data_IF_960853272954
#
_entry.id   IF_960853272954
#
_cell.length_a   1.000
_cell.length_b   1.000
_cell.length_c   1.000
_cell.angle_alpha   90.00
_cell.angle_beta   90.00
_cell.angle_gamma   90.00
#
_symmetry.space_group_name_H-M   'P 1'
#
loop_
_entity.id
_entity.type
_entity.pdbx_description
1 polymer ?
#
# COMPACT_ATOMS: atom_id res chain seq x y z
N UNK A 1 -2.21 -9.04 5.37
CA UNK A 1 -0.53 -10.23 5.69
C UNK A 1 -0.68 -10.67 6.93
N UNK A 2 -0.41 -9.93 8.00
CA UNK A 2 -0.16 -10.31 9.08
C UNK A 2 -1.13 -11.07 9.55
N UNK A 3 -2.21 -10.50 9.60
CA UNK A 3 -3.28 -11.47 10.01
C UNK A 3 -3.82 -12.37 9.02
N UNK A 4 -3.24 -12.71 8.27
CA UNK A 4 -3.06 -13.65 7.02
C UNK A 4 -1.87 -14.90 7.53
N UNK A 5 -0.91 -14.33 8.42
CA UNK A 5 0.25 -15.44 9.19
C UNK A 5 -0.12 -15.76 10.20
N UNK A 6 -1.05 -15.05 11.25
CA UNK A 6 -1.95 -15.99 12.18
C UNK A 6 -3.09 -16.87 11.77
N UNK A 7 -3.36 -17.24 10.51
CA UNK A 7 -4.14 -17.59 10.37
C UNK A 7 -5.51 -17.19 9.51
N UNK A 8 -6.11 -15.94 10.03
CA UNK A 8 -6.80 -15.47 9.89
C UNK A 8 -6.98 -15.30 8.60
N UNK A 9 -8.58 -15.35 7.95
CA UNK A 9 -9.48 -15.12 6.83
C UNK A 9 -9.16 -13.87 6.64
N UNK A 10 -8.62 -13.09 5.31
CA UNK A 10 -8.08 -12.02 5.48
C UNK A 10 -9.64 -10.96 5.12
N UNK A 11 -10.90 -11.93 4.47
CA UNK A 11 -12.28 -11.56 4.33
C UNK A 11 -12.76 -11.11 5.59
N UNK A 12 -13.05 -11.44 6.41
CA UNK A 12 -13.35 -11.70 8.10
C UNK A 12 -12.66 -10.26 8.45
N UNK A 13 -11.13 -10.54 8.48
CA UNK A 13 -10.94 -9.50 8.94
C UNK A 13 -10.95 -8.08 8.16
N UNK A 14 -10.71 -8.19 7.19
CA UNK A 14 -11.51 -6.72 6.25
C UNK A 14 -12.92 -6.13 7.21
N UNK A 15 -14.11 -6.83 6.96
CA UNK A 15 -14.99 -7.01 7.67
C UNK A 15 -14.93 -6.32 9.01
N UNK A 16 -14.36 -6.95 9.32
CA UNK A 16 -13.78 -6.41 11.46
C UNK A 16 -13.06 -5.35 11.54
N UNK A 17 -12.32 -4.82 10.41
CA UNK A 17 -11.69 -3.68 10.18
C UNK A 17 -12.39 -2.68 10.09
N UNK A 18 -13.56 -2.82 8.68
CA UNK A 18 -14.47 -1.73 8.60
C UNK A 18 -15.37 -1.55 9.25
N UNK A 19 -16.07 -2.35 10.82
CA UNK A 19 -16.30 -1.92 11.59
C UNK A 19 -15.99 -1.31 12.93
N UNK A 20 -14.52 -1.13 12.92
CA UNK A 20 -14.09 -0.10 13.82
C UNK A 20 -13.61 0.72 13.41
N UNK A 21 -13.63 1.38 14.57
CA UNK A 21 -12.24 2.78 14.74
C UNK A 21 -11.57 3.07 13.84
N UNK A 22 -11.08 2.26 13.37
CA UNK A 22 -9.86 1.94 12.22
C UNK A 22 -10.14 1.48 10.64
N UNK A 23 -11.37 2.30 10.56
CA UNK A 23 -12.27 2.18 9.08
C UNK A 23 -11.57 3.26 8.26
N UNK A 24 -11.22 3.04 7.22
CA UNK A 24 -10.95 4.34 6.28
C UNK A 24 -12.05 4.00 4.79
N UNK A 25 -12.50 4.73 4.29
CA UNK A 25 -13.40 4.54 2.97
C UNK A 25 -12.04 3.73 1.98
N UNK A 26 -10.63 4.06 1.60
CA UNK A 26 -9.83 3.77 1.17
C UNK A 26 -10.03 1.65 1.24
N UNK A 27 -10.73 1.58 2.14
CA UNK A 27 -11.16 0.12 2.83
C UNK A 27 -12.46 -0.48 1.52
N UNK A 28 -12.76 0.59 1.27
CA UNK A 28 -14.61 -0.06 0.31
C UNK A 28 -14.10 -0.13 -1.03
N UNK A 29 -13.00 0.61 -1.14
CA UNK A 29 -12.29 0.73 -2.75
C UNK A 29 -11.31 -0.50 -2.79
N UNK A 30 -10.56 -0.64 -1.81
CA UNK A 30 -9.43 -1.39 -2.56
C UNK A 30 -9.43 -2.66 -1.41
N UNK A 31 -10.51 -2.49 -0.38
CA UNK A 31 -10.50 -4.13 0.33
C UNK A 31 -10.88 -5.35 -0.37
N UNK A 32 -11.18 -5.37 -1.24
CA UNK A 32 -11.64 -6.60 -2.05
C UNK A 32 -10.20 -6.81 -3.07
N UNK A 33 -9.33 -5.89 -3.41
CA UNK A 33 -9.02 -6.08 -4.46
C UNK A 33 -7.41 -6.76 -3.36
N UNK A 34 -6.86 -6.01 -2.71
CA UNK A 34 -6.53 -6.49 -1.67
C UNK A 34 -6.88 -8.38 -1.42
N UNK A 35 -7.79 -8.64 -1.03
CA UNK A 35 -8.26 -9.79 -0.82
C UNK A 35 -8.40 -11.12 -1.77
N UNK A 36 -8.69 -10.34 -3.12
CA UNK A 36 -8.54 -11.07 -4.81
C UNK A 36 -7.30 -11.49 -4.92
N UNK A 37 -6.21 -10.36 -4.34
CA UNK A 37 -5.14 -10.03 -5.51
C UNK A 37 -5.37 -9.41 -6.96
N UNK A 38 -6.08 -8.74 -6.79
CA UNK A 38 -6.37 -8.19 -7.97
C UNK A 38 -6.11 -6.93 -8.39
N UNK A 39 -4.92 -6.61 -9.17
CA UNK A 39 -3.90 -5.53 -9.16
C UNK A 39 -4.19 -4.71 -10.67
N UNK A 40 -5.44 -4.99 -11.22
CA UNK A 40 -5.89 -4.18 -12.28
C UNK A 40 -5.85 -3.06 -11.83
N UNK A 41 -5.13 -1.71 -12.41
CA UNK A 41 -4.93 -0.79 -11.99
C UNK A 41 -6.24 0.36 -12.30
N UNK A 42 -6.64 0.80 -10.92
CA UNK A 42 -7.30 2.10 -11.31
C UNK A 42 -6.48 3.57 -10.97
N UNK A 43 -5.15 3.02 -10.11
CA UNK A 43 -4.42 3.83 -9.86
C UNK A 43 -2.84 3.34 -9.73
N UNK A 44 -2.14 3.36 -10.59
CA UNK A 44 -1.48 2.52 -10.64
C UNK A 44 0.07 3.21 -9.92
N UNK A 45 1.09 2.38 -9.55
CA UNK A 45 2.12 2.48 -8.92
C UNK A 45 3.12 3.53 -9.45
N UNK A 46 3.46 3.54 -10.46
CA UNK A 46 4.36 4.91 -10.68
C UNK A 46 4.06 6.19 -10.66
N UNK A 47 2.27 6.17 -10.44
CA UNK A 47 1.72 7.52 -10.50
C UNK A 47 1.82 7.77 -8.83
N UNK A 48 1.53 6.94 -8.42
CA UNK A 48 1.88 6.76 -6.71
C UNK A 48 3.10 7.34 -6.37
N UNK A 49 3.98 6.41 -6.91
CA UNK A 49 5.39 6.47 -6.17
C UNK A 49 5.92 8.72 -6.36
N UNK A 50 5.46 8.73 -7.46
CA UNK A 50 5.98 10.11 -8.21
C UNK A 50 5.19 11.17 -7.03
N UNK A 51 4.17 11.08 -6.96
CA UNK A 51 2.94 11.83 -6.02
C UNK A 51 3.71 11.38 -4.74
N UNK A 52 4.06 10.39 -4.02
CA UNK A 52 4.81 10.26 -2.49
C UNK A 52 6.16 11.12 -2.54
N UNK A 53 7.21 10.88 -3.94
CA UNK A 53 8.49 11.88 -4.06
C UNK A 53 8.31 12.95 -4.05
N UNK A 54 7.28 13.67 -4.57
CA UNK A 54 6.89 15.30 -4.57
C UNK A 54 6.69 15.39 -3.15
N UNK A 55 5.43 15.08 -2.14
CA UNK A 55 5.38 15.58 -1.02
C UNK A 55 6.40 15.08 -0.25
N UNK A 56 7.70 14.00 -0.12
CA UNK A 56 8.97 14.00 0.62
C UNK A 56 9.73 15.15 0.49
N UNK A 57 9.76 15.61 -1.18
CA UNK A 57 10.78 16.38 -1.28
C UNK A 57 9.97 18.08 -0.89
N UNK A 58 8.78 18.33 -1.03
CA UNK A 58 8.05 19.51 -0.58
C UNK A 58 8.52 19.65 1.16
N UNK A 59 8.14 18.66 1.95
CA UNK A 59 8.76 18.31 3.23
C UNK A 59 9.83 18.22 3.39
N UNK A 60 11.16 18.04 2.73
CA UNK A 60 11.99 18.60 3.20
C UNK A 60 13.01 19.81 2.93
N UNK A 61 12.03 20.66 1.60
CA UNK A 61 12.44 21.70 1.73
C UNK A 61 11.34 22.72 2.94
N UNK A 62 10.63 22.00 3.34
CA UNK A 62 10.12 23.35 4.45
C UNK A 62 10.80 23.01 5.77
N UNK A 63 11.74 21.69 5.69
CA UNK A 63 12.59 21.72 7.00
C UNK A 63 11.60 20.42 7.98
N UNK A 64 10.53 19.71 6.89
CA UNK A 64 9.66 18.52 8.00
C UNK A 64 10.39 16.88 7.17
N UNK A 65 10.27 16.58 8.19
CA UNK A 65 10.72 14.91 7.85
C UNK A 65 9.45 14.07 8.00
N UNK A 66 9.15 12.74 7.05
CA UNK A 66 7.46 12.65 7.13
C UNK A 66 8.11 10.89 6.90
N UNK A 67 8.83 10.22 8.10
CA UNK A 67 8.91 8.80 7.81
C UNK A 67 8.63 7.75 7.64
N UNK A 68 7.15 7.99 8.04
CA UNK A 68 6.57 6.87 7.00
C UNK A 68 5.73 7.13 5.74
N UNK A 69 6.25 8.25 5.23
CA UNK A 69 6.10 8.66 3.83
C UNK A 69 7.43 7.97 3.13
N UNK A 70 8.66 8.55 3.82
CA UNK A 70 9.88 7.73 3.34
C UNK A 70 9.87 6.08 2.93
N UNK A 71 8.87 5.64 4.08
CA UNK A 71 9.33 3.99 3.84
C UNK A 71 8.17 3.64 2.69
N UNK A 72 6.99 4.49 2.34
CA UNK A 72 5.97 3.98 1.78
C UNK A 72 6.57 4.32 0.35
N UNK A 73 7.71 5.43 -0.26
CA UNK A 73 8.45 5.27 -1.39
C UNK A 73 8.93 4.93 -1.07
N UNK A 74 9.96 3.76 -0.82
CA UNK A 74 11.23 2.85 -0.82
C UNK A 74 9.81 1.19 -0.99
N UNK A 75 8.56 1.34 -0.26
CA UNK A 75 8.14 -0.30 -0.64
C UNK A 75 7.65 0.45 -2.26
N UNK A 76 6.82 1.46 -2.67
CA UNK A 76 6.73 1.58 -4.14
C UNK A 76 8.19 1.49 -5.20
N UNK A 77 9.34 1.92 -4.82
CA UNK A 77 10.20 1.82 -5.56
C UNK A 77 10.71 0.12 -5.44
N UNK A 78 10.54 -0.59 -4.59
CA UNK A 78 10.66 -2.24 -4.79
C UNK A 78 9.76 -2.62 -5.61
N UNK A 79 8.21 -2.29 -5.92
CA UNK A 79 7.40 -2.60 -6.72
C UNK A 79 7.72 -2.35 -8.03
N UNK A 80 8.45 -1.35 -8.49
CA UNK A 80 9.05 -0.59 -9.93
C UNK A 80 10.14 -1.62 -10.18
N UNK A 81 10.69 -1.63 -9.42
CA UNK A 81 12.10 -2.51 -9.40
C UNK A 81 11.59 -3.99 -9.69
N UNK A 82 10.55 -4.67 -9.67
CA UNK A 82 10.37 -5.85 -9.58
C UNK A 82 9.09 -5.61 -10.67
N UNK A 83 9.16 -5.25 -11.40
CA UNK A 83 8.31 -4.64 -13.12
C UNK A 83 6.92 -4.67 -13.16
N UNK A 84 6.30 -4.05 -11.21
CA UNK A 84 4.59 -4.02 -11.10
C UNK A 84 4.42 -2.29 -11.12
N UNK A 85 5.62 -1.54 -11.65
CA UNK A 85 4.72 0.04 -11.85
C UNK A 85 3.70 0.43 -12.11
N UNK A 86 3.14 -0.76 -13.48
CA UNK A 86 1.68 -0.53 -13.56
C UNK A 86 0.56 -1.24 -13.13
N UNK A 87 0.99 -2.05 -12.44
CA UNK A 87 -0.40 -2.71 -11.20
C UNK A 87 -1.11 -1.47 -10.20
N UNK A 88 -2.42 -1.42 -9.83
CA UNK A 88 -2.65 -0.68 -9.24
C UNK A 88 -2.22 -0.79 -7.61
N UNK A 89 -2.34 0.40 -7.59
CA UNK A 89 -1.21 1.00 -5.95
C UNK A 89 -1.21 -0.11 -4.95
N UNK A 90 -2.62 -0.94 -4.76
CA UNK A 90 -2.26 -2.06 -3.62
C UNK A 90 -1.95 -3.29 -3.70
N UNK A 91 -1.13 -3.06 -4.76
CA UNK A 91 -0.21 -4.14 -5.33
C UNK A 91 1.40 -3.92 -4.05
N UNK A 92 1.60 -2.59 -3.95
CA UNK A 92 2.15 -2.42 -2.26
C UNK A 92 2.42 -3.61 -1.40
N UNK A 93 1.61 -4.22 -1.35
CA UNK A 93 1.28 -5.52 -0.45
C UNK A 93 2.26 -6.43 -0.66
N UNK A 94 2.35 -6.57 -1.73
CA UNK A 94 3.51 -7.69 -2.80
C UNK A 94 4.88 -7.15 -2.17
N UNK A 95 5.42 -6.33 -2.44
CA UNK A 95 6.69 -5.50 -1.75
C UNK A 95 6.81 -5.88 -0.27
N UNK A 96 5.89 -5.55 0.39
CA UNK A 96 5.75 -5.94 2.17
C UNK A 96 6.12 -7.61 2.12
N UNK A 97 5.59 -8.24 0.92
CA UNK A 97 5.57 -9.68 1.43
C UNK A 97 6.71 -10.28 0.83
N UNK A 98 7.68 -10.00 0.60
CA UNK A 98 8.84 -9.34 -0.73
C UNK A 98 9.76 -9.37 0.95
N UNK A 99 9.79 -8.33 1.77
CA UNK A 99 10.75 -8.30 2.74
C UNK A 99 10.04 -9.07 3.81
N UNK A 100 9.37 -9.70 3.97
CA UNK A 100 8.80 -10.54 5.20
C UNK A 100 9.17 -12.24 4.83
N UNK A 101 9.86 -12.45 5.79
CA UNK A 101 10.71 -13.99 5.39
C UNK A 101 9.82 -14.88 6.87
#
# INVERSE_FOLDING_TARGET
>A
MFAERLGLDPRAFLEVARGSAAYAQIMDVKGEKYVNRDYHPHGKIVQHLKDVKMMVDYAHRAGQTLPLMEVVEQLLEGNVKNGEGDYDNCAVIEEVRRRTR
#
